data_IF_830859077617
#
_entry.id   IF_830859077617
#
_cell.length_a   1.000
_cell.length_b   1.000
_cell.length_c   1.000
_cell.angle_alpha   90.00
_cell.angle_beta   90.00
_cell.angle_gamma   90.00
#
_symmetry.space_group_name_H-M   'P 1'
#
loop_
_entity.id
_entity.type
_entity.pdbx_description
1 polymer ?
#
# COMPACT_ATOMS: atom_id res chain seq x y z
N UNK A 1 12.88 -21.05 -0.53
CA UNK A 1 12.20 -20.34 0.77
C UNK A 1 12.16 -21.12 1.88
N UNK A 2 12.11 -20.95 3.36
CA UNK A 2 11.90 -22.25 4.25
C UNK A 2 10.01 -21.39 4.16
N UNK A 3 9.50 -22.61 5.13
CA UNK A 3 8.48 -22.69 5.24
C UNK A 3 7.93 -21.89 6.25
N UNK A 4 8.59 -21.65 7.36
CA UNK A 4 8.64 -20.18 8.26
C UNK A 4 8.85 -18.91 7.76
N UNK A 5 9.19 -18.63 6.01
CA UNK A 5 9.04 -17.65 5.64
C UNK A 5 8.16 -17.21 5.18
N UNK A 6 7.47 -18.10 4.30
CA UNK A 6 6.01 -18.43 3.34
C UNK A 6 5.34 -18.06 4.58
N UNK A 7 4.94 -19.20 5.53
CA UNK A 7 3.94 -18.81 6.58
C UNK A 7 3.51 -17.01 7.38
N UNK A 8 4.75 -16.35 7.49
CA UNK A 8 5.49 -14.91 8.19
C UNK A 8 4.66 -14.07 6.82
N UNK A 9 5.18 -14.49 5.61
CA UNK A 9 4.20 -13.37 4.50
C UNK A 9 2.81 -13.85 4.07
N UNK A 10 2.59 -15.33 4.28
CA UNK A 10 0.72 -15.27 4.65
C UNK A 10 0.13 -14.59 5.51
N UNK A 11 0.57 -14.71 6.75
CA UNK A 11 0.53 -14.00 8.28
C UNK A 11 0.29 -12.63 7.94
N UNK A 12 1.04 -11.72 7.35
CA UNK A 12 1.20 -10.69 7.08
C UNK A 12 0.20 -9.59 6.12
N UNK A 13 0.01 -10.89 4.87
CA UNK A 13 -0.60 -10.23 4.04
C UNK A 13 -2.15 -10.99 4.27
N UNK A 14 -3.00 -11.63 5.70
CA UNK A 14 -4.26 -11.49 5.96
C UNK A 14 -3.98 -10.72 6.61
N UNK A 15 -3.17 -10.25 7.69
CA UNK A 15 -3.50 -8.73 8.72
C UNK A 15 -4.26 -7.62 7.55
N UNK A 16 -2.76 -7.45 6.19
CA UNK A 16 -3.35 -6.34 5.40
C UNK A 16 -4.90 -6.71 4.35
N UNK A 17 -5.36 -7.97 4.19
CA UNK A 17 -6.46 -7.96 4.01
C UNK A 17 -8.07 -7.49 5.27
N UNK A 18 -7.41 -8.10 6.25
CA UNK A 18 -8.59 -7.55 7.10
C UNK A 18 -8.40 -6.10 7.47
N UNK A 19 -7.10 -5.57 7.30
CA UNK A 19 -6.93 -4.42 7.62
C UNK A 19 -7.59 -3.38 6.41
N UNK A 20 -7.67 -4.43 5.41
CA UNK A 20 -8.28 -3.12 4.32
C UNK A 20 -9.76 -3.51 4.22
N UNK A 21 -10.64 -5.08 4.65
CA UNK A 21 -12.03 -4.83 5.18
C UNK A 21 -12.40 -4.11 6.26
N UNK A 22 -11.53 -4.11 7.48
CA UNK A 22 -12.09 -2.90 8.21
C UNK A 22 -12.20 -1.77 8.32
N UNK A 23 -11.37 -1.19 7.44
CA UNK A 23 -11.39 0.13 6.67
C UNK A 23 -12.10 0.42 5.68
N UNK A 24 -13.13 -0.42 5.46
CA UNK A 24 -13.74 -0.51 3.98
C UNK A 24 -14.64 0.62 4.00
N UNK A 25 -15.68 0.92 5.34
CA UNK A 25 -16.58 1.68 5.90
C UNK A 25 -15.94 3.35 5.49
N UNK A 26 -14.82 3.58 5.40
CA UNK A 26 -14.05 4.81 5.23
C UNK A 26 -13.70 5.34 3.62
N UNK A 27 -14.39 6.33 3.32
CA UNK A 27 -13.96 6.42 2.33
C UNK A 27 -12.62 7.05 2.01
N UNK A 28 -11.79 5.71 1.32
CA UNK A 28 -10.01 5.79 0.97
C UNK A 28 -9.34 5.81 1.89
N UNK A 29 -9.81 6.00 3.10
CA UNK A 29 -8.93 5.95 4.67
C UNK A 29 -8.20 5.07 4.89
N UNK A 30 -7.14 4.07 4.44
CA UNK A 30 -6.88 2.74 4.52
C UNK A 30 -4.96 2.74 4.76
N UNK A 31 -4.90 2.18 6.27
CA UNK A 31 -3.38 2.30 6.43
C UNK A 31 -2.72 1.38 5.88
N UNK A 32 -2.98 0.44 4.75
CA UNK A 32 -2.62 -0.76 4.03
C UNK A 32 -1.25 -0.03 3.15
N UNK A 33 -1.47 1.30 2.84
CA UNK A 33 -0.01 1.20 1.93
C UNK A 33 1.51 1.68 2.67
N UNK A 34 0.89 2.46 3.49
CA UNK A 34 1.64 2.51 5.20
C UNK A 34 2.46 1.51 5.46
N UNK A 35 1.52 0.19 5.48
CA UNK A 35 1.99 -1.17 5.90
C UNK A 35 2.96 -1.44 4.99
N UNK A 36 2.81 -1.63 3.51
CA UNK A 36 4.00 -2.01 2.70
C UNK A 36 4.64 -1.33 2.33
N UNK A 37 4.84 -0.39 2.77
CA UNK A 37 6.16 0.68 2.55
C UNK A 37 6.99 0.00 4.15
N UNK A 38 6.09 0.04 5.71
CA UNK A 38 6.97 -0.20 6.61
C UNK A 38 7.98 -1.82 6.34
N UNK A 39 6.87 -2.64 5.44
CA UNK A 39 7.09 -3.90 5.34
C UNK A 39 8.76 -4.08 4.59
N UNK A 40 9.00 -3.48 3.68
CA UNK A 40 9.93 -3.25 3.31
C UNK A 40 11.45 -2.69 3.52
N UNK A 41 11.13 -2.26 5.33
CA UNK A 41 12.31 -2.04 6.13
C UNK A 41 12.09 -3.11 7.29
N UNK A 42 10.95 -3.34 7.57
CA UNK A 42 11.11 -4.85 8.81
C UNK A 42 10.98 -6.28 7.82
N UNK A 43 10.60 -6.39 6.68
CA UNK A 43 10.93 -7.74 5.85
C UNK A 43 12.32 -7.89 4.90
N UNK A 44 11.82 -7.09 3.88
CA UNK A 44 12.60 -6.82 2.80
C UNK A 44 11.92 -6.65 1.53
N UNK A 45 12.18 -5.93 0.38
CA UNK A 45 11.57 -5.80 -0.99
C UNK A 45 11.11 -6.91 -1.49
N UNK A 46 11.31 -8.04 -1.58
CA UNK A 46 10.95 -9.43 -2.21
C UNK A 46 9.47 -9.47 -1.21
N UNK A 47 9.54 -9.90 0.45
CA UNK A 47 8.55 -9.87 1.10
C UNK A 47 7.30 -8.59 1.35
N UNK A 48 8.05 -7.67 1.40
CA UNK A 48 6.77 -6.58 0.93
C UNK A 48 6.16 -6.77 0.04
N UNK A 49 6.32 -6.99 -1.21
CA UNK A 49 6.11 -6.96 -2.65
C UNK A 49 4.92 -8.63 -2.43
N UNK A 50 5.55 -9.67 -1.78
CA UNK A 50 4.70 -10.53 -1.94
C UNK A 50 3.41 -10.49 -1.42
N UNK A 51 3.58 -10.08 0.30
CA UNK A 51 2.34 -9.66 0.95
C UNK A 51 1.37 -8.72 0.12
N UNK A 52 2.25 -7.72 -0.56
CA UNK A 52 1.35 -6.24 -1.34
C UNK A 52 0.19 -7.16 -2.24
N UNK A 53 1.38 -8.20 -3.18
CA UNK A 53 0.22 -9.12 -4.36
C UNK A 53 -0.97 -9.96 -3.63
N UNK A 54 -0.60 -10.71 -2.99
CA UNK A 54 -1.36 -11.52 -1.89
C UNK A 54 -2.41 -11.10 -1.54
N UNK A 55 -2.31 -9.84 -0.80
CA UNK A 55 -3.33 -9.20 0.09
C UNK A 55 -4.54 -8.03 -1.16
N UNK A 56 -3.63 -7.79 -2.14
CA UNK A 56 -4.42 -6.98 -3.48
C UNK A 56 -5.18 -7.82 -3.83
N UNK A 57 -4.98 -9.26 -3.93
CA UNK A 57 -4.96 -10.03 -5.12
C UNK A 57 -6.50 -10.85 -4.40
N UNK A 58 -6.49 -11.13 -2.99
CA UNK A 58 -7.28 -12.15 -1.74
C UNK A 58 -8.43 -10.82 -1.68
N UNK A 59 -8.28 -9.59 -1.59
CA UNK A 59 -9.12 -8.72 -0.89
C UNK A 59 -10.18 -8.37 -1.94
N UNK A 60 -9.72 -8.49 -3.34
CA UNK A 60 -10.41 -8.12 -4.64
C UNK A 60 -11.38 -9.79 -4.83
N UNK A 61 -11.36 -10.22 -3.93
CA UNK A 61 -12.46 -11.23 -4.50
C UNK A 61 -13.60 -10.65 -3.75
N UNK A 62 -13.83 -9.98 -2.81
CA UNK A 62 -14.96 -9.35 -2.21
C UNK A 62 -15.75 -8.19 -2.52
N UNK A 63 -14.16 -7.38 -3.04
CA UNK A 63 -14.43 -5.65 -3.65
C UNK A 63 -14.83 -5.81 -4.60
N UNK A 64 -14.60 -6.99 -5.15
CA UNK A 64 -14.60 -7.19 -7.38
C UNK A 64 -13.63 -7.24 -7.34
N UNK A 65 -13.60 -8.60 -8.64
CA UNK A 65 -12.49 -8.69 -9.31
C UNK A 65 -12.29 -8.37 -10.52
N UNK A 66 -11.90 -7.52 -11.06
CA UNK A 66 -11.34 -7.39 -12.53
C UNK A 66 -9.89 -6.73 -13.29
N UNK A 67 -10.15 -6.70 -14.93
CA UNK A 67 -8.90 -5.87 -15.07
C UNK A 67 -8.22 -5.54 -14.01
N UNK A 68 -8.76 -3.97 -13.13
CA UNK A 68 -8.13 -3.24 -12.60
C UNK A 68 -7.14 -3.71 -11.49
N UNK A 69 -7.72 -4.99 -11.29
CA UNK A 69 -6.58 -5.20 -9.89
C UNK A 69 -4.85 -5.97 -10.18
N UNK A 70 -5.06 -6.32 -11.72
CA UNK A 70 -3.42 -6.31 -12.02
C UNK A 70 -3.04 -5.11 -12.28
N UNK A 71 -3.34 -3.83 -12.59
CA UNK A 71 -2.63 -2.59 -12.85
C UNK A 71 -2.25 -2.09 -11.16
N UNK A 72 -3.61 -2.77 -10.67
CA UNK A 72 -3.33 -2.28 -8.72
C UNK A 72 -2.14 -2.43 -8.53
N UNK A 73 -1.54 -3.82 -8.91
CA UNK A 73 -0.72 -4.89 -8.10
C UNK A 73 0.94 -4.61 -9.04
N UNK A 74 0.96 -3.92 -10.13
CA UNK A 74 1.85 -3.12 -10.39
C UNK A 74 1.99 -1.71 -10.91
N UNK A 75 1.25 -0.95 -10.51
CA UNK A 75 1.12 0.25 -10.03
C UNK A 75 1.94 0.52 -8.51
N UNK A 76 1.05 -0.33 -7.53
CA UNK A 76 2.35 -0.36 -6.52
C UNK A 76 3.25 -1.05 -6.20
N UNK A 77 4.01 -1.90 -7.43
CA UNK A 77 5.16 -2.71 -7.24
C UNK A 77 6.01 -1.63 -7.67
N UNK A 78 5.80 -0.73 -8.69
CA UNK A 78 6.57 0.62 -9.17
C UNK A 78 6.63 1.77 -7.97
N UNK A 79 5.47 1.92 -7.00
CA UNK A 79 5.57 2.67 -6.15
C UNK A 79 6.37 2.65 -4.88
N UNK A 80 6.32 0.68 -5.09
CA UNK A 80 6.80 0.26 -3.50
C UNK A 80 8.57 0.71 -3.89
N UNK A 81 9.13 -0.01 -5.37
CA UNK A 81 10.15 0.35 -5.63
C UNK A 81 11.42 1.78 -5.23
N UNK A 82 10.27 2.53 -6.15
CA UNK A 82 10.87 3.75 -5.87
C UNK A 82 10.69 4.30 -4.20
N UNK A 83 9.72 3.83 -3.35
CA UNK A 83 10.17 3.98 -1.44
C UNK A 83 11.21 3.47 -1.37
N UNK A 84 11.64 1.87 -1.78
CA UNK A 84 13.07 1.92 -1.54
C UNK A 84 14.06 2.00 -1.55
N UNK A 85 14.34 2.72 -3.18
CA UNK A 85 15.16 3.46 -3.30
C UNK A 85 15.45 5.07 -2.08
N UNK A 86 14.51 5.39 -2.18
CA UNK A 86 14.57 6.86 -1.37
C UNK A 86 14.18 6.57 0.03
N UNK A 87 13.54 6.04 0.70
CA UNK A 87 13.19 5.77 2.15
C UNK A 87 14.38 5.37 3.04
N UNK A 88 15.76 5.35 2.76
CA UNK A 88 16.49 5.38 3.85
C UNK A 88 17.62 6.40 3.70
N UNK A 89 17.31 7.53 2.98
CA UNK A 89 18.09 9.09 3.19
C UNK A 89 16.77 9.84 3.86
N UNK A 90 16.35 9.32 4.36
CA UNK A 90 15.06 10.46 5.24
C UNK A 90 14.35 9.99 6.58
N UNK A 91 14.49 10.86 7.35
CA UNK A 91 14.23 10.89 9.03
C UNK A 91 12.51 10.41 8.71
N UNK A 92 11.90 9.84 9.46
CA UNK A 92 10.67 9.28 9.87
C UNK A 92 9.78 10.53 9.68
N UNK A 93 9.92 11.86 9.60
CA UNK A 93 9.04 12.89 9.36
C UNK A 93 9.39 13.03 7.63
N UNK A 94 9.78 12.62 6.85
CA UNK A 94 10.59 12.97 5.53
C UNK A 94 9.85 11.25 4.56
N UNK A 95 9.95 10.35 5.33
CA UNK A 95 9.30 9.38 5.24
C UNK A 95 8.09 9.10 4.98
N UNK A 96 6.95 10.20 6.11
CA UNK A 96 5.91 10.36 5.97
C UNK A 96 5.63 11.43 4.54
N UNK A 97 6.07 12.25 4.45
CA UNK A 97 6.20 12.83 3.36
C UNK A 97 5.99 12.17 2.02
N UNK A 98 7.65 11.69 2.27
CA UNK A 98 7.62 10.71 0.83
C UNK A 98 6.20 9.46 0.71
N UNK A 99 5.71 9.10 2.22
CA UNK A 99 4.40 8.06 2.02
C UNK A 99 3.35 8.79 0.89
N UNK A 100 3.24 10.30 1.74
CA UNK A 100 2.19 11.06 0.95
C UNK A 100 2.25 11.42 -0.47
N UNK A 101 3.44 11.50 -0.65
CA UNK A 101 3.68 12.11 -2.27
C UNK A 101 3.64 10.30 -3.24
N UNK A 102 3.97 9.46 -2.74
CA UNK A 102 3.68 8.13 -3.47
C UNK A 102 2.72 7.77 -3.57
N UNK A 103 1.65 7.30 -2.10
CA UNK A 103 0.34 7.23 -2.18
C UNK A 103 -0.68 8.04 -2.93
N UNK A 104 -0.44 9.40 -3.31
CA UNK A 104 -0.93 10.20 -4.34
C UNK A 104 -1.07 9.98 -5.65
N UNK A 105 0.28 9.58 -5.78
CA UNK A 105 0.88 9.47 -7.29
C UNK A 105 0.46 7.90 -7.73
N UNK A 106 0.15 7.16 -6.47
CA UNK A 106 -0.43 5.39 -7.33
C UNK A 106 -2.23 6.16 -7.70
N UNK A 107 -2.42 6.93 -6.95
CA UNK A 107 -4.29 7.20 -7.03
C UNK A 107 -4.46 8.09 -8.60
N UNK A 108 -3.69 8.70 -9.25
CA UNK A 108 -3.39 9.42 -10.43
C UNK A 108 -3.30 8.57 -11.35
N UNK A 109 -2.22 7.49 -10.91
CA UNK A 109 -2.33 6.63 -12.12
C UNK A 109 -2.99 5.58 -12.70
N UNK A 110 -3.38 5.10 -11.30
CA UNK A 110 -4.69 4.40 -11.46
C UNK A 110 -5.86 4.87 -11.68
N UNK A 111 -6.52 6.31 -11.39
CA UNK A 111 -7.50 7.11 -12.22
C UNK A 111 -7.22 7.25 -13.95
N UNK A 112 -5.37 7.56 -14.05
CA UNK A 112 -5.81 7.13 -15.62
C UNK A 112 -5.54 6.27 -16.35
N UNK A 113 -5.14 4.74 -15.62
CA UNK A 113 -5.09 3.61 -16.37
C UNK A 113 -6.81 3.64 -16.38
N UNK A 114 -7.72 3.57 -15.72
CA UNK A 114 -9.03 3.41 -15.34
C UNK A 114 -10.08 4.29 -16.49
N UNK A 115 -9.02 5.63 -16.59
CA UNK A 115 -9.82 6.20 -18.06
C UNK A 115 -9.70 5.69 -19.10
N UNK A 116 -8.45 5.04 -19.52
CA UNK A 116 -8.13 4.43 -20.52
C UNK A 116 -8.70 3.18 -20.72
N UNK A 117 -8.69 2.47 -19.71
CA UNK A 117 -10.01 1.31 -19.54
C UNK A 117 -10.55 1.42 -20.77
N UNK A 118 -11.62 2.68 -19.55
CA UNK A 118 -13.15 3.03 -20.51
C UNK A 118 -13.11 3.89 -21.46
N UNK A 119 -12.31 3.93 -22.21
CA UNK A 119 -12.34 4.90 -23.18
C UNK A 119 -12.58 6.34 -22.58
N UNK A 120 -12.49 6.81 -21.47
CA UNK A 120 -13.22 8.27 -21.14
C UNK A 120 -11.93 9.24 -21.34
N UNK A 121 -12.08 10.50 -21.07
CA UNK A 121 -11.22 11.20 -20.92
C UNK A 121 -10.37 11.36 -19.91
N UNK A 122 -8.86 11.49 -19.98
CA UNK A 122 -8.16 11.35 -18.81
C UNK A 122 -8.61 11.91 -17.41
N UNK A 123 -9.16 13.30 -17.66
CA UNK A 123 -9.84 14.10 -16.88
C UNK A 123 -10.52 14.06 -16.08
N UNK A 124 -11.71 12.95 -16.06
CA UNK A 124 -13.03 12.75 -15.90
C UNK A 124 -12.59 11.60 -14.38
N UNK A 125 -11.88 11.22 -14.57
CA UNK A 125 -11.51 10.15 -13.57
C UNK A 125 -10.66 10.53 -12.47
N UNK A 126 -9.66 11.51 -13.20
CA UNK A 126 -8.65 12.39 -11.98
C UNK A 126 -9.80 13.20 -11.26
N UNK A 127 -10.72 14.27 -11.95
CA UNK A 127 -11.48 14.82 -10.78
C UNK A 127 -12.37 14.36 -9.98
N UNK A 128 -12.83 13.16 -10.77
CA UNK A 128 -13.87 12.32 -9.37
C UNK A 128 -13.00 11.63 -8.46
N UNK A 129 -11.79 11.44 -8.72
CA UNK A 129 -10.93 10.34 -8.07
C UNK A 129 -10.21 11.11 -6.82
N UNK A 130 -10.06 12.81 -7.03
CA UNK A 130 -9.13 13.29 -6.42
C UNK A 130 -9.15 13.35 -5.37
N UNK A 131 -10.32 13.49 -4.68
CA UNK A 131 -10.76 13.48 -3.06
C UNK A 131 -10.29 12.26 -2.29
N UNK A 132 -10.54 11.30 -3.36
CA UNK A 132 -10.35 9.53 -2.52
C UNK A 132 -8.71 9.43 -2.44
N UNK A 133 -8.11 10.19 -3.34
CA UNK A 133 -6.55 10.04 -3.46
C UNK A 133 -6.30 10.80 -2.27
N UNK A 134 -6.70 11.71 -2.39
CA UNK A 134 -6.47 13.11 -0.86
C UNK A 134 -6.60 12.03 0.47
N UNK A 135 -7.73 11.85 0.47
CA UNK A 135 -7.94 10.90 1.63
C UNK A 135 -7.05 9.92 2.17
N UNK A 136 -6.96 9.01 0.75
CA UNK A 136 -5.51 7.97 0.92
C UNK A 136 -4.37 8.33 1.41
N UNK A 137 -3.83 9.55 1.08
CA UNK A 137 -2.15 9.95 0.73
C UNK A 137 -2.30 10.43 2.05
N UNK A 138 -3.58 11.39 2.65
CA UNK A 138 -3.25 11.43 4.23
C UNK A 138 -3.16 10.70 5.82
N UNK A 139 -4.28 9.71 5.07
CA UNK A 139 -4.09 8.49 5.86
C UNK A 139 -2.77 8.19 6.21
N UNK A 140 -2.48 7.51 4.89
CA UNK A 140 -0.96 6.62 4.65
C UNK A 140 0.06 7.78 5.50
N UNK A 141 0.14 8.77 5.13
CA UNK A 141 0.95 9.76 6.09
C UNK A 141 0.87 9.56 7.83
N UNK A 142 -0.11 9.75 7.85
CA UNK A 142 -0.67 9.55 9.44
C UNK A 142 -0.39 8.53 10.09
N UNK A 143 -0.87 7.37 9.50
CA UNK A 143 -0.92 6.05 9.97
C UNK A 143 0.58 5.59 9.74
N UNK A 144 1.45 6.07 8.67
CA UNK A 144 2.81 6.08 8.68
C UNK A 144 3.96 5.69 10.36
N UNK A 145 3.84 6.84 10.91
CA UNK A 145 4.95 7.03 11.84
C UNK A 145 4.01 6.13 13.22
N UNK A 146 2.71 5.85 12.85
CA UNK A 146 1.55 5.02 14.30
C UNK A 146 1.87 3.81 14.22
N UNK A 147 2.24 2.83 12.31
CA UNK A 147 2.39 2.05 12.32
C UNK A 147 4.08 1.49 12.49
N UNK A 148 4.72 1.79 12.38
CA UNK A 148 6.45 2.37 12.42
C UNK A 148 6.42 2.05 13.90
N UNK A 149 6.10 2.72 15.05
CA UNK A 149 6.07 2.22 16.35
C UNK A 149 5.53 0.81 17.00
N UNK A 150 4.31 0.22 16.21
CA UNK A 150 3.89 -0.52 16.65
C UNK A 150 4.46 -1.75 16.24
N UNK A 151 5.37 -1.61 14.61
CA UNK A 151 5.94 -3.02 14.18
C UNK A 151 7.10 -2.80 14.72
N UNK A 152 7.79 -1.69 15.20
CA UNK A 152 9.12 -1.42 15.77
C UNK A 152 8.85 -2.38 17.22
N UNK A 153 8.18 -2.38 17.82
CA UNK A 153 7.99 -3.13 18.71
C UNK A 153 8.19 -4.31 18.86
N UNK A 154 7.18 -5.16 18.09
CA UNK A 154 7.12 -5.81 17.99
C UNK A 154 8.25 -7.07 17.61
N UNK A 155 8.65 -6.16 15.98
CA UNK A 155 9.84 -7.15 15.91
C UNK A 155 11.07 -6.83 16.90
N UNK A 156 11.55 -5.97 17.55
CA UNK A 156 12.22 -5.52 18.53
C UNK A 156 12.20 -6.22 19.78
N UNK A 157 11.26 -7.00 20.27
CA UNK A 157 10.64 -8.09 21.19
C UNK A 157 11.01 -9.65 20.91
N UNK A 158 11.68 -9.64 19.48
CA UNK A 158 11.62 -10.99 18.55
C UNK A 158 12.86 -11.09 18.61
N UNK A 159 14.26 -10.54 18.69
CA UNK A 159 15.62 -10.08 18.69
C UNK A 159 16.16 -10.12 19.70
N UNK A 160 15.32 -10.26 20.92
CA UNK A 160 15.72 -10.53 22.67
C UNK A 160 15.48 -11.85 23.07
#
# INVERSE_FOLDING_TARGET
>A
MSLRYLARIALLAAVCVVLRYAFAGLPNIKPITALYFLLVDFEDLKGSLLVMSISIFVSSFLFGMGPWVLFQILSFTVVIFLWYLLYRRLGLFGQSMLALLLAFSYGLVIDGITALLYQMPWWTYVAAGVGFNLAHAWSTMLFYPILYFILRRLYHEKNL
#
